data_IF_858628832951
#
_entry.id   IF_858628832951
#
_cell.length_a   1.000
_cell.length_b   1.000
_cell.length_c   1.000
_cell.angle_alpha   90.00
_cell.angle_beta   90.00
_cell.angle_gamma   90.00
#
_symmetry.space_group_name_H-M   'P 1'
#
loop_
_entity.id
_entity.type
_entity.pdbx_description
1 polymer ?
#
# COMPACT_ATOMS: atom_id res chain seq x y z
N UNK A 1 0.18 21.62 -3.69
CA UNK A 1 0.71 20.54 -4.27
C UNK A 1 0.55 19.85 -5.57
N UNK A 2 1.59 19.52 -6.23
CA UNK A 2 1.63 19.19 -7.25
C UNK A 2 2.23 17.32 -7.69
N UNK A 3 1.52 16.35 -8.60
CA UNK A 3 2.06 15.37 -8.36
C UNK A 3 2.86 14.93 -9.86
N UNK A 4 4.07 14.45 -10.03
CA UNK A 4 4.86 13.92 -10.86
C UNK A 4 5.76 12.81 -10.93
N UNK A 5 5.81 12.53 -11.99
CA UNK A 5 6.93 11.39 -11.95
C UNK A 5 8.47 11.45 -10.92
N UNK A 6 8.32 10.74 -10.69
CA UNK A 6 9.78 10.37 -9.85
C UNK A 6 11.33 10.61 -10.47
N UNK A 7 12.25 11.27 -10.07
CA UNK A 7 13.62 12.10 -10.69
C UNK A 7 14.98 10.96 -10.33
N UNK A 8 15.52 10.44 -10.73
CA UNK A 8 16.58 9.53 -10.21
C UNK A 8 17.21 10.33 -8.66
N UNK A 9 17.21 11.47 -8.53
CA UNK A 9 17.60 12.12 -7.40
C UNK A 9 16.76 12.02 -6.20
N UNK A 10 15.20 11.59 -6.41
CA UNK A 10 14.16 11.55 -5.27
C UNK A 10 14.28 10.68 -4.54
N UNK A 11 15.29 9.70 -5.15
CA UNK A 11 15.32 8.13 -4.14
C UNK A 11 16.09 8.70 -2.72
N UNK A 12 16.74 9.44 -2.50
CA UNK A 12 17.67 9.78 -1.42
C UNK A 12 16.52 10.29 -0.65
N UNK A 13 15.69 11.18 -0.95
CA UNK A 13 14.58 11.66 -0.19
C UNK A 13 13.27 10.70 0.32
N UNK A 14 12.94 9.86 -1.02
CA UNK A 14 11.71 9.18 -0.39
C UNK A 14 12.30 7.86 0.32
N UNK A 15 13.26 7.63 0.54
CA UNK A 15 14.16 6.77 1.60
C UNK A 15 14.07 7.15 2.89
N UNK A 16 14.00 8.73 3.00
CA UNK A 16 14.14 9.15 4.66
C UNK A 16 12.98 9.68 4.76
N UNK A 17 11.57 9.13 3.98
CA UNK A 17 10.19 9.45 4.60
C UNK A 17 9.88 8.30 5.23
N UNK A 18 9.30 8.36 6.98
CA UNK A 18 9.30 7.44 7.63
C UNK A 18 7.87 7.10 7.03
N UNK A 19 7.83 5.11 6.58
CA UNK A 19 7.14 4.39 6.16
C UNK A 19 6.08 3.90 7.23
N UNK A 20 7.14 3.98 8.64
CA UNK A 20 6.29 3.36 9.97
C UNK A 20 5.25 4.30 10.40
N UNK A 21 4.31 3.54 11.14
CA UNK A 21 2.92 4.20 11.68
C UNK A 21 2.49 3.75 12.62
N UNK A 22 1.99 4.44 13.95
CA UNK A 22 1.21 3.97 14.76
C UNK A 22 -0.38 2.85 14.79
N UNK A 23 -0.20 2.18 15.29
CA UNK A 23 -1.43 1.67 15.54
C UNK A 23 -1.81 1.17 16.48
N UNK A 24 -3.23 1.35 17.13
CA UNK A 24 -4.09 0.67 18.00
C UNK A 24 -4.75 -0.68 18.09
N UNK A 25 -4.87 -0.83 17.09
CA UNK A 25 -5.48 -1.80 16.76
C UNK A 25 -4.82 -3.05 15.13
N UNK A 26 -5.38 -4.49 15.04
CA UNK A 26 -5.31 -5.50 14.41
C UNK A 26 -6.11 -5.99 13.79
N UNK A 27 -5.93 -6.49 12.60
CA UNK A 27 -6.80 -7.43 11.99
C UNK A 27 -6.93 -8.57 12.63
N UNK A 28 -7.82 -9.78 12.70
CA UNK A 28 -7.39 -10.73 13.11
C UNK A 28 -8.18 -11.98 12.39
N UNK A 29 -7.66 -12.63 11.73
CA UNK A 29 -7.75 -13.38 11.01
C UNK A 29 -7.96 -14.96 11.59
N UNK A 30 -9.95 -15.72 11.48
CA UNK A 30 -9.82 -17.05 11.75
C UNK A 30 -10.62 -17.51 10.49
N UNK A 31 -9.81 -19.23 10.85
CA UNK A 31 -10.34 -19.79 9.68
C UNK A 31 -11.85 -20.90 10.19
N UNK A 32 -12.82 -20.68 9.05
CA UNK A 32 -14.29 -20.95 9.29
C UNK A 32 -14.53 -22.31 9.04
N UNK A 33 -14.36 -23.54 9.88
CA UNK A 33 -14.89 -25.02 8.91
C UNK A 33 -16.61 -25.02 9.69
N UNK A 34 -16.98 -25.86 8.49
CA UNK A 34 -18.18 -26.41 8.87
C UNK A 34 -17.96 -27.66 7.63
N UNK A 35 -19.66 -28.46 7.67
CA UNK A 35 -19.63 -29.40 7.42
C UNK A 35 -20.08 -29.02 5.31
N UNK A 36 -18.70 -29.16 4.45
CA UNK A 36 -19.04 -29.15 3.44
C UNK A 36 -19.11 -27.37 3.47
N UNK A 37 -18.56 -26.28 4.25
CA UNK A 37 -18.20 -24.72 4.25
C UNK A 37 -16.58 -24.51 4.21
N UNK A 38 -15.83 -24.08 4.03
CA UNK A 38 -15.04 -23.04 3.92
C UNK A 38 -14.91 -21.61 4.23
N UNK A 39 -14.32 -20.72 5.20
CA UNK A 39 -14.24 -19.69 4.57
C UNK A 39 -13.19 -18.80 6.20
N UNK A 40 -13.17 -17.82 5.27
CA UNK A 40 -12.61 -16.48 6.61
C UNK A 40 -13.00 -15.44 6.84
N UNK A 41 -12.70 -15.37 8.19
CA UNK A 41 -13.51 -14.07 8.99
C UNK A 41 -12.33 -13.32 9.28
N UNK A 42 -12.05 -11.69 9.19
CA UNK A 42 -11.73 -10.98 9.27
C UNK A 42 -12.48 -10.42 10.07
N UNK A 43 -11.58 -10.08 11.84
CA UNK A 43 -12.09 -8.65 12.58
C UNK A 43 -11.40 -8.01 12.99
N UNK A 44 -11.40 -6.56 13.12
CA UNK A 44 -10.55 -5.59 13.74
C UNK A 44 -10.91 -6.11 15.43
N UNK A 45 -9.34 -6.48 15.96
CA UNK A 45 -9.32 -6.45 17.25
C UNK A 45 -8.60 -5.24 17.66
N UNK A 46 -9.05 -4.74 19.07
CA UNK A 46 -7.97 -3.48 19.93
C UNK A 46 -6.66 -3.96 20.11
N UNK A 47 -5.63 -3.49 20.07
CA UNK A 47 -4.50 -4.03 21.02
C UNK A 47 -4.69 -3.46 22.64
N UNK A 48 -4.10 -4.11 23.44
CA UNK A 48 -3.70 -3.51 24.50
C UNK A 48 -3.00 -2.31 25.12
N UNK A 49 -2.00 -2.34 23.66
CA UNK A 49 -1.44 -0.49 23.91
C UNK A 49 -1.04 -0.57 22.28
N UNK A 50 -0.83 1.27 22.04
CA UNK A 50 -0.29 1.83 20.94
C UNK A 50 0.72 0.72 20.65
N UNK A 51 1.05 -0.05 19.26
CA UNK A 51 2.19 -0.17 18.95
C UNK A 51 2.87 0.59 17.92
N UNK A 52 3.88 1.46 17.66
CA UNK A 52 5.30 1.52 16.79
C UNK A 52 4.92 0.33 15.89
N UNK A 53 4.73 0.27 14.41
CA UNK A 53 5.61 -0.50 12.98
C UNK A 53 6.32 0.07 12.39
N UNK A 54 7.83 -0.32 12.47
CA UNK A 54 8.64 0.06 11.39
C UNK A 54 8.08 -0.58 10.17
N UNK A 55 8.90 0.39 9.31
CA UNK A 55 8.87 0.14 7.78
C UNK A 55 9.03 -1.58 7.15
N UNK A 56 8.30 -2.03 6.40
CA UNK A 56 8.57 -3.46 6.32
C UNK A 56 10.08 -3.77 5.39
N UNK A 57 9.76 -2.98 4.84
CA UNK A 57 11.57 -2.77 3.72
C UNK A 57 12.51 -1.86 4.08
N UNK A 58 13.61 -2.45 4.17
CA UNK A 58 15.30 -1.52 4.86
C UNK A 58 15.55 -0.66 3.76
N UNK A 59 15.75 0.25 3.88
CA UNK A 59 16.20 1.05 2.62
C UNK A 59 17.18 0.50 1.64
N UNK A 60 17.79 -0.57 1.51
CA UNK A 60 18.40 -1.27 0.82
C UNK A 60 17.43 -2.00 -0.21
N UNK A 61 16.38 -2.51 0.55
CA UNK A 61 15.22 -3.38 -0.16
C UNK A 61 14.81 -2.35 -1.14
N UNK A 62 14.21 -1.45 -0.14
CA UNK A 62 13.88 -0.31 -1.09
C UNK A 62 14.40 -0.06 -2.89
N UNK A 63 15.49 -0.07 -2.17
CA UNK A 63 16.12 0.77 -3.74
C UNK A 63 16.63 -0.03 -4.62
N UNK A 64 16.68 -1.50 -4.09
CA UNK A 64 16.75 -2.74 -5.28
C UNK A 64 15.45 -2.49 -6.46
N UNK A 65 14.37 -2.26 -5.23
CA UNK A 65 12.76 -2.36 -5.48
C UNK A 65 12.54 -1.45 -6.55
N UNK A 66 13.66 -0.09 -6.13
CA UNK A 66 12.89 1.10 -7.22
C UNK A 66 12.91 0.85 -8.70
N UNK A 67 14.00 -0.34 -9.17
CA UNK A 67 14.49 0.09 -10.25
C UNK A 67 13.75 -1.40 -11.18
N UNK A 68 12.90 -1.32 -10.57
CA UNK A 68 11.60 -2.57 -10.97
C UNK A 68 10.66 -2.17 -11.00
N UNK A 69 9.98 -0.75 -10.64
CA UNK A 69 8.78 -0.45 -10.80
C UNK A 69 8.53 0.48 -12.45
N UNK A 70 7.31 0.00 -12.72
CA UNK A 70 7.02 0.50 -14.02
C UNK A 70 6.33 1.96 -13.84
N UNK A 71 5.66 2.09 -12.62
CA UNK A 71 5.32 3.44 -12.61
C UNK A 71 5.65 4.32 -11.31
N UNK A 72 6.39 5.11 -11.05
CA UNK A 72 6.76 5.78 -9.81
C UNK A 72 6.38 7.42 -9.66
N UNK A 73 5.43 7.29 -9.03
CA UNK A 73 5.38 9.68 -8.91
C UNK A 73 5.68 9.76 -7.22
N UNK A 74 6.49 11.28 -7.39
CA UNK A 74 6.22 12.08 -5.82
C UNK A 74 5.39 13.24 -5.43
N UNK A 75 4.28 13.61 -4.62
CA UNK A 75 3.70 13.89 -4.94
C UNK A 75 4.28 15.61 -4.02
N UNK A 76 4.50 16.74 -4.51
CA UNK A 76 5.46 17.81 -4.10
C UNK A 76 4.61 19.22 -3.92
N UNK A 77 5.53 19.61 -2.77
CA UNK A 77 5.01 21.23 -2.76
C UNK A 77 6.41 21.80 -2.54
N UNK A 78 6.36 23.38 -3.11
CA UNK A 78 7.77 24.23 -2.45
C UNK A 78 8.85 23.48 -2.48
N UNK A 79 9.47 22.36 -3.71
CA UNK A 79 10.31 21.40 -4.14
C UNK A 79 10.09 20.45 -2.80
N UNK A 80 9.79 20.46 -1.78
CA UNK A 80 10.04 19.04 -0.95
C UNK A 80 8.95 18.22 -1.28
N UNK A 81 9.48 16.62 -0.93
CA UNK A 81 8.63 15.50 -1.46
C UNK A 81 6.96 15.11 0.10
N UNK A 82 6.25 15.39 -0.14
CA UNK A 82 5.51 14.79 0.77
C UNK A 82 5.24 13.33 1.33
N UNK A 83 4.96 12.24 -0.25
CA UNK A 83 4.72 11.18 0.03
C UNK A 83 5.11 10.65 -1.64
N UNK A 84 5.21 9.09 -2.07
CA UNK A 84 5.28 8.57 -3.24
C UNK A 84 4.07 8.13 -2.98
N UNK A 85 4.07 7.05 -4.34
CA UNK A 85 3.37 6.48 -5.02
C UNK A 85 4.20 5.14 -6.08
N UNK A 86 4.16 4.25 -6.00
CA UNK A 86 5.16 3.22 -6.80
C UNK A 86 4.42 2.26 -7.24
N UNK A 87 4.19 1.51 -8.99
CA UNK A 87 3.32 0.37 -9.42
C UNK A 87 4.05 -0.53 -9.98
N UNK A 88 3.65 -1.88 -10.03
CA UNK A 88 4.41 -2.95 -10.79
C UNK A 88 3.46 -3.68 -11.31
N UNK A 89 3.62 -3.80 -12.71
CA UNK A 89 2.55 -4.09 -13.58
C UNK A 89 2.80 -5.79 -13.61
N UNK A 90 1.68 -6.33 -13.97
CA UNK A 90 1.12 -7.71 -13.83
C UNK A 90 0.56 -7.76 -15.26
N UNK A 91 1.29 -7.81 -16.27
CA UNK A 91 0.66 -7.68 -17.73
C UNK A 91 -0.29 -9.25 -18.07
N UNK A 92 -0.03 -10.16 -17.03
CA UNK A 92 -0.82 -11.44 -17.57
C UNK A 92 -1.93 -11.27 -16.90
N UNK A 93 -2.30 -10.75 -16.10
CA UNK A 93 -3.41 -10.47 -15.40
C UNK A 93 -4.38 -9.00 -15.46
N UNK A 94 -3.87 -8.22 -16.16
CA UNK A 94 -4.41 -6.81 -16.92
C UNK A 94 -4.20 -6.14 -14.95
N UNK A 95 -3.50 -6.37 -14.47
CA UNK A 95 -3.66 -5.42 -13.28
C UNK A 95 -2.42 -4.74 -12.55
N UNK A 96 -2.06 -4.22 -11.63
CA UNK A 96 -0.87 -2.99 -11.13
C UNK A 96 -1.09 -3.19 -9.61
N UNK A 97 -0.10 -3.84 -9.39
CA UNK A 97 -0.15 -3.85 -7.67
C UNK A 97 1.04 -2.41 -7.30
N UNK A 98 0.29 -1.68 -5.89
CA UNK A 98 0.87 -0.91 -5.31
C UNK A 98 1.54 -1.37 -4.57
N UNK A 99 3.08 -0.88 -4.79
CA UNK A 99 4.18 -1.67 -4.18
C UNK A 99 4.53 -0.76 -2.95
N UNK A 100 4.56 0.03 -3.11
CA UNK A 100 4.57 1.52 -2.25
C UNK A 100 3.58 2.41 -2.64
N UNK A 101 3.39 2.78 -1.04
CA UNK A 101 2.16 4.33 -0.76
C UNK A 101 3.22 4.88 0.53
N UNK A 102 3.20 5.60 0.48
CA UNK A 102 4.03 6.44 1.91
C UNK A 102 4.25 8.04 1.58
N UNK A 103 3.73 8.82 2.58
CA UNK A 103 3.23 9.88 3.17
C UNK A 103 4.12 9.96 3.60
N UNK A 104 4.64 11.45 4.43
CA UNK A 104 5.49 12.00 5.46
C UNK A 104 4.56 12.04 6.47
N UNK A 105 4.84 11.69 7.62
CA UNK A 105 3.92 11.95 8.88
C UNK A 105 3.29 13.20 8.79
N UNK A 106 4.22 14.67 8.44
CA UNK A 106 3.88 15.81 9.14
C UNK A 106 2.43 15.99 7.96
N UNK A 107 2.15 15.59 6.73
CA UNK A 107 1.47 15.62 5.50
C UNK A 107 0.38 14.19 5.42
N UNK A 108 0.29 13.70 6.32
CA UNK A 108 -0.98 12.62 6.28
C UNK A 108 -2.06 12.83 6.59
N UNK A 109 -3.20 12.01 6.21
CA UNK A 109 -4.59 12.24 6.32
C UNK A 109 -5.00 13.90 5.92
N UNK A 110 -4.33 14.79 5.25
CA UNK A 110 -3.96 16.03 3.69
C UNK A 110 -4.60 15.56 2.68
N UNK A 111 -4.71 14.15 2.15
CA UNK A 111 -5.31 13.43 0.97
C UNK A 111 -3.96 13.96 0.05
N UNK A 112 -2.98 13.76 0.68
CA UNK A 112 -1.82 13.06 -0.48
C UNK A 112 -1.69 11.89 -1.01
N UNK A 113 -1.96 11.03 -0.20
CA UNK A 113 -2.44 9.41 -0.58
C UNK A 113 -3.34 9.36 -1.94
N UNK A 114 -4.49 10.08 -1.44
CA UNK A 114 -5.63 9.64 -2.52
C UNK A 114 -5.13 10.35 -4.16
N UNK A 115 -4.43 11.48 -3.89
CA UNK A 115 -3.86 12.38 -4.95
C UNK A 115 -3.16 11.76 -6.01
N UNK A 116 -2.13 10.81 -5.43
CA UNK A 116 -1.20 10.05 -5.69
C UNK A 116 -1.78 8.95 -6.23
N UNK A 117 -2.97 7.84 -5.55
CA UNK A 117 -3.56 6.97 -6.30
C UNK A 117 -4.58 7.29 -7.37
N UNK A 118 -5.38 8.98 -7.26
CA UNK A 118 -6.39 8.81 -8.74
C UNK A 118 -5.05 9.67 -9.85
N UNK A 119 -3.30 9.91 -9.34
CA UNK A 119 -2.42 9.98 -10.44
C UNK A 119 -2.09 8.71 -11.27
N UNK A 120 -1.80 7.47 -10.56
CA UNK A 120 -1.42 6.36 -10.62
C UNK A 120 -2.83 5.77 -11.26
N UNK A 121 -3.99 6.09 -10.76
CA UNK A 121 -4.86 4.59 -11.96
C UNK A 121 -5.14 5.73 -13.24
N UNK A 122 -5.09 6.76 -13.51
CA UNK A 122 -5.55 7.42 -14.37
C UNK A 122 -3.74 7.03 -15.75
N UNK A 123 -2.85 6.59 -15.18
CA UNK A 123 -1.90 5.75 -15.58
C UNK A 123 -2.11 4.72 -15.93
N UNK A 124 -2.36 4.06 -14.85
CA UNK A 124 -2.34 2.68 -15.47
C UNK A 124 -3.83 2.27 -16.35
N UNK A 125 -4.51 2.78 -16.72
CA UNK A 125 -5.63 2.75 -17.37
C UNK A 125 -4.99 2.95 -18.91
N UNK A 126 -3.97 3.61 -18.88
CA UNK A 126 -3.43 3.85 -19.85
C UNK A 126 -2.15 2.64 -21.02
N UNK A 127 -2.21 1.76 -19.75
CA UNK A 127 -1.43 0.93 -19.89
C UNK A 127 -2.15 -0.76 -19.85
N UNK A 128 -3.41 -0.75 -20.14
CA UNK A 128 -4.56 -1.36 -20.28
C UNK A 128 -4.90 -2.15 -19.08
N UNK A 129 -4.83 -1.35 -17.91
CA UNK A 129 -4.87 -2.18 -17.08
C UNK A 129 -6.09 -2.11 -16.26
N UNK A 130 -6.78 -3.02 -16.05
CA UNK A 130 -8.23 -3.32 -15.37
C UNK A 130 -8.37 -3.03 -13.91
N UNK A 131 -7.69 -3.34 -13.22
CA UNK A 131 -7.89 -3.24 -11.40
C UNK A 131 -6.44 -2.76 -10.69
N UNK A 132 -6.50 -2.56 -10.02
CA UNK A 132 -5.20 -1.98 -8.89
C UNK A 132 -5.56 -3.06 -7.56
N UNK A 133 -4.19 -3.62 -7.20
CA UNK A 133 -4.23 -4.32 -6.27
C UNK A 133 -3.07 -3.79 -5.09
N UNK A 134 -3.96 -3.56 -3.69
CA UNK A 134 -3.15 -3.03 -2.80
C UNK A 134 -2.90 -4.50 -1.99
N UNK A 135 -1.66 -4.56 -1.07
CA UNK A 135 -0.95 -5.46 0.04
C UNK A 135 -0.77 -4.56 0.80
N UNK A 136 -1.08 -4.87 2.26
CA UNK A 136 -0.81 -5.03 3.59
C UNK A 136 -0.72 -5.57 4.86
N UNK A 137 -0.02 -5.62 5.48
CA UNK A 137 0.05 -6.31 6.59
C UNK A 137 -1.54 -6.19 7.60
N UNK A 138 -2.20 -7.49 8.25
CA UNK A 138 -3.30 -7.35 9.07
C UNK A 138 -3.51 -6.00 10.26
N UNK A 139 -1.79 -5.77 10.78
CA UNK A 139 -2.05 -4.42 11.48
C UNK A 139 -1.64 -3.24 10.84
N UNK A 140 -1.58 -3.20 9.66
CA UNK A 140 -1.79 -1.58 8.49
C UNK A 140 -2.98 -1.34 9.25
N UNK A 141 -3.34 -1.07 10.08
CA UNK A 141 -4.87 -0.35 9.88
C UNK A 141 -4.94 0.82 9.28
N UNK A 142 -3.94 1.66 9.16
CA UNK A 142 -4.10 2.98 8.13
C UNK A 142 -3.95 2.68 6.80
N UNK A 143 -3.62 1.35 6.31
CA UNK A 143 -3.69 0.85 5.55
C UNK A 143 -4.77 0.68 4.48
N UNK A 144 -5.47 -0.32 5.79
CA UNK A 144 -6.52 -0.69 5.68
C UNK A 144 -7.43 0.21 5.76
N UNK A 145 -7.77 1.14 6.27
CA UNK A 145 -8.65 2.75 6.21
C UNK A 145 -8.45 3.43 4.80
N UNK A 146 -7.30 3.28 4.65
CA UNK A 146 -7.09 4.00 2.96
C UNK A 146 -7.78 3.34 2.06
N UNK A 147 -7.65 1.71 2.19
CA UNK A 147 -8.03 0.64 0.91
C UNK A 147 -9.50 0.97 1.06
N UNK A 148 -10.14 0.96 2.26
CA UNK A 148 -11.68 0.96 2.26
C UNK A 148 -12.51 2.03 1.69
N UNK A 149 -11.54 3.37 2.69
CA UNK A 149 -11.95 5.07 2.15
C UNK A 149 -11.96 4.64 0.34
N UNK A 150 -11.01 4.27 -0.16
CA UNK A 150 -11.04 4.55 -1.65
C UNK A 150 -11.44 3.23 -2.66
N UNK A 151 -12.83 2.38 -2.21
CA UNK A 151 -13.42 1.63 -2.68
C UNK A 151 -12.64 0.52 -2.89
N UNK A 152 -11.28 0.19 -2.65
CA UNK A 152 -11.05 -1.38 -3.11
C UNK A 152 -11.74 -2.64 -2.10
N UNK A 153 -11.60 -3.47 -2.30
CA UNK A 153 -12.48 -4.63 -1.60
C UNK A 153 -11.40 -5.92 -1.42
N UNK A 154 -11.61 -6.77 -0.32
CA UNK A 154 -10.87 -7.68 -0.15
C UNK A 154 -10.93 -8.95 -1.14
N UNK A 155 -9.71 -9.04 -1.88
CA UNK A 155 -9.66 -9.98 -2.77
C UNK A 155 -8.98 -11.58 -2.51
N UNK A 156 -8.15 -11.51 -1.31
CA UNK A 156 -7.31 -12.79 -0.84
C UNK A 156 -6.18 -12.05 0.58
N UNK A 157 -5.61 -13.09 0.92
CA UNK A 157 -4.70 -13.27 1.94
C UNK A 157 -3.62 -14.47 1.51
N UNK A 158 -2.62 -14.20 2.00
CA UNK A 158 -1.43 -14.67 2.04
C UNK A 158 -0.62 -15.05 3.56
N UNK A 159 -0.62 -15.99 4.37
CA UNK A 159 -0.24 -16.50 5.33
C UNK A 159 1.57 -16.27 5.06
N UNK A 160 2.16 -15.98 5.88
CA UNK A 160 4.34 -15.49 5.97
C UNK A 160 4.36 -14.63 4.61
N UNK A 161 3.21 -13.66 4.22
CA UNK A 161 3.86 -13.17 3.07
C UNK A 161 4.82 -11.73 3.49
N UNK A 162 4.95 -11.23 4.41
CA UNK A 162 5.99 -10.46 4.54
C UNK A 162 6.50 -10.66 5.80
N UNK A 163 7.93 -10.46 6.00
CA UNK A 163 8.55 -9.98 6.78
C UNK A 163 8.49 -10.57 8.08
N UNK A 164 8.92 -10.82 8.68
CA UNK A 164 8.87 -11.48 10.31
C UNK A 164 7.24 -12.10 10.80
N UNK A 165 6.94 -13.22 9.65
CA UNK A 165 5.62 -13.83 9.56
C UNK A 165 4.85 -13.42 9.38
N UNK A 166 4.28 -11.73 8.81
CA UNK A 166 3.36 -11.44 8.94
C UNK A 166 2.82 -12.01 7.71
N UNK A 167 1.22 -12.03 8.40
CA UNK A 167 0.21 -12.14 6.84
C UNK A 167 -0.25 -11.19 6.06
N UNK A 168 -0.12 -11.46 5.31
CA UNK A 168 -0.54 -10.04 4.17
C UNK A 168 -2.50 -10.14 2.81
N UNK A 169 -2.66 -9.35 3.42
CA UNK A 169 -3.97 -8.98 3.28
C UNK A 169 -4.04 -8.37 2.01
N UNK A 170 -5.25 -8.73 0.95
CA UNK A 170 -4.88 -7.84 -0.76
C UNK A 170 -6.58 -7.61 -0.70
N UNK A 171 -6.31 -6.87 -1.50
CA UNK A 171 -7.34 -5.35 -1.85
C UNK A 171 -7.36 -5.26 -3.47
N UNK A 172 -8.14 -5.52 -3.55
CA UNK A 172 -8.87 -5.08 -5.44
C UNK A 172 -9.57 -4.16 -4.88
N UNK A 173 -8.85 -2.97 -6.56
CA UNK A 173 -10.06 -2.25 -6.86
C UNK A 173 -10.32 -2.13 -8.34
N UNK A 174 -11.31 -2.66 -8.97
CA UNK A 174 -11.68 -1.94 -10.21
C UNK A 174 -11.59 -0.43 -11.34
N UNK A 175 -11.00 -0.05 -12.26
CA UNK A 175 -10.34 0.64 -12.95
C UNK A 175 -11.25 1.08 -14.02
N UNK A 176 -11.70 -0.53 -14.42
CA UNK A 176 -12.47 -0.45 -15.76
C UNK A 176 -13.48 -1.43 -15.88
#
# INVERSE_FOLDING_TARGET
MRIRSARNDDWKTCLELNAGYETDAAWQMEELHGDGEWGMHFREVRLPRRQQIEPLLTSEELLRAWQRRDGFWVATERSKILGYLALVLEVEHRQARISDLVVAPAHRRRGVAGRLLQHATAWALRQDVEQLILECPLKAKPAIAFARKHHFVVCGFQDVYWPRQETGLFFRKRIR
#
